data_IF_585310009337
#
_entry.id   IF_585310009337
#
_cell.length_a   1.000
_cell.length_b   1.000
_cell.length_c   1.000
_cell.angle_alpha   90.00
_cell.angle_beta   90.00
_cell.angle_gamma   90.00
#
_symmetry.space_group_name_H-M   'P 1'
#
loop_
_entity.id
_entity.type
_entity.pdbx_description
1 polymer ?
#
# COMPACT_ATOMS: atom_id res chain seq x y z
N UNK A 1 15.22 24.68 -3.88
CA UNK A 1 15.71 23.18 -3.60
C UNK A 1 15.28 22.92 -1.90
N UNK A 2 15.13 23.68 -1.39
CA UNK A 2 14.00 23.45 -0.21
C UNK A 2 12.93 23.04 -0.09
N UNK A 3 12.48 23.20 -1.00
CA UNK A 3 11.15 22.63 -1.23
C UNK A 3 10.64 20.99 -1.45
N UNK A 4 11.49 20.43 -2.11
CA UNK A 4 11.62 19.18 -2.67
C UNK A 4 11.81 17.89 -1.41
N UNK A 5 12.71 18.67 -0.50
CA UNK A 5 13.23 17.86 0.60
C UNK A 5 12.28 17.88 1.71
N UNK A 6 11.53 18.74 1.85
CA UNK A 6 10.10 19.03 2.47
C UNK A 6 9.45 18.01 2.50
N UNK A 7 8.57 18.02 0.57
CA UNK A 7 7.63 17.13 0.31
C UNK A 7 8.26 15.75 0.30
N UNK A 8 8.97 15.42 0.22
CA UNK A 8 9.85 13.75 0.35
C UNK A 8 10.18 13.23 1.78
N UNK A 9 10.01 14.48 3.08
CA UNK A 9 9.85 13.62 3.85
C UNK A 9 8.82 13.64 4.44
N UNK A 10 7.89 14.48 3.80
CA UNK A 10 6.06 14.60 4.47
C UNK A 10 5.85 12.98 3.62
N UNK A 11 6.21 12.54 2.33
CA UNK A 11 5.45 11.46 2.01
C UNK A 11 6.19 10.30 2.60
N UNK A 12 7.16 10.34 3.15
CA UNK A 12 8.00 9.12 4.22
C UNK A 12 7.47 8.93 5.29
N UNK A 13 7.10 10.23 6.08
CA UNK A 13 6.10 9.80 7.29
C UNK A 13 4.99 9.70 7.04
N UNK A 14 4.33 10.08 5.44
CA UNK A 14 2.58 9.95 5.44
C UNK A 14 2.33 7.85 5.41
N UNK A 15 3.75 7.52 4.31
CA UNK A 15 4.07 6.04 4.24
C UNK A 15 4.29 5.44 5.31
N UNK A 16 4.50 5.70 6.41
CA UNK A 16 5.33 5.02 7.54
C UNK A 16 4.08 4.97 8.31
N UNK A 17 3.21 6.02 8.83
CA UNK A 17 2.28 6.31 9.23
C UNK A 17 0.72 4.95 8.86
N UNK A 18 0.90 5.32 7.34
CA UNK A 18 -0.57 3.95 6.67
C UNK A 18 0.47 2.47 6.84
N UNK A 19 1.94 2.37 7.19
CA UNK A 19 2.48 0.79 7.47
C UNK A 19 2.14 0.40 8.78
N UNK A 20 2.35 1.35 9.94
CA UNK A 20 1.77 1.40 10.79
C UNK A 20 0.35 0.60 11.02
N UNK A 21 -0.62 1.31 10.53
CA UNK A 21 -1.95 1.13 10.30
C UNK A 21 -2.38 0.21 9.67
N UNK A 22 -1.47 -0.60 9.23
CA UNK A 22 -1.45 -1.86 7.83
C UNK A 22 -1.24 -2.71 8.86
N UNK A 23 0.27 -2.80 10.01
CA UNK A 23 0.28 -3.65 10.58
C UNK A 23 -0.41 -3.41 11.96
N UNK A 24 -1.36 -2.47 12.18
CA UNK A 24 -2.39 -2.81 13.58
C UNK A 24 -3.10 -3.76 12.77
N UNK A 25 -3.90 -3.29 12.15
CA UNK A 25 -4.93 -3.89 11.44
C UNK A 25 -4.60 -5.16 10.22
N UNK A 26 -3.64 -5.93 10.70
CA UNK A 26 -2.73 -7.00 10.90
C UNK A 26 -3.25 -7.51 8.77
N UNK A 27 -3.01 -6.32 7.93
CA UNK A 27 -3.51 -6.55 6.44
C UNK A 27 -2.26 -7.69 5.54
N UNK A 28 -1.11 -8.00 5.98
CA UNK A 28 -0.29 -8.28 5.85
C UNK A 28 0.42 -8.07 4.27
N UNK A 29 0.23 -6.81 4.41
CA UNK A 29 1.09 -5.47 3.11
C UNK A 29 2.56 -5.31 3.66
N UNK A 30 3.32 -5.65 2.62
CA UNK A 30 4.42 -5.10 3.28
C UNK A 30 5.26 -4.08 2.40
N UNK A 31 5.62 -3.10 2.71
CA UNK A 31 5.96 -1.94 2.76
C UNK A 31 5.84 -1.18 1.44
N UNK A 32 6.50 -2.56 0.38
CA UNK A 32 6.55 -2.10 -1.14
C UNK A 32 5.12 -2.10 -1.84
N UNK A 33 4.09 -3.13 -1.16
CA UNK A 33 2.73 -3.38 -2.00
C UNK A 33 2.17 -2.68 -1.17
N UNK A 34 2.14 -2.22 -0.06
CA UNK A 34 1.81 -1.01 0.49
C UNK A 34 1.94 0.68 -0.64
N UNK A 35 3.09 0.85 -1.04
CA UNK A 35 3.08 1.82 -1.59
C UNK A 35 2.26 1.66 -3.25
N UNK A 36 2.80 0.62 -3.86
CA UNK A 36 1.81 0.55 -4.76
C UNK A 36 0.08 0.38 -4.52
N UNK A 37 -0.21 -0.17 -3.57
CA UNK A 37 -1.63 0.64 -3.22
C UNK A 37 -2.32 1.47 -3.51
N UNK A 38 -1.19 2.42 -2.60
CA UNK A 38 -1.59 3.80 -2.73
C UNK A 38 -1.33 4.27 -4.04
N UNK A 39 -0.17 4.16 -4.22
CA UNK A 39 -0.64 4.76 -6.12
C UNK A 39 -1.50 3.89 -6.73
N UNK A 40 -2.10 3.13 -6.96
CA UNK A 40 -2.90 2.55 -7.27
C UNK A 40 -4.65 3.46 -6.97
N UNK A 41 -4.83 3.87 -5.43
CA UNK A 41 -5.75 4.22 -5.19
C UNK A 41 -6.14 5.93 -5.74
N UNK A 42 -4.76 6.17 -5.59
CA UNK A 42 -4.22 7.80 -6.15
C UNK A 42 -4.40 8.30 -7.61
N UNK A 43 -4.58 6.92 -8.40
CA UNK A 43 -4.91 6.81 -9.85
C UNK A 43 -6.60 6.94 -9.64
N UNK A 44 -7.30 6.92 -8.77
CA UNK A 44 -8.74 6.66 -8.85
C UNK A 44 -9.24 5.28 -9.32
N UNK A 45 -8.24 4.37 -8.88
CA UNK A 45 -8.75 2.63 -8.53
C UNK A 45 -9.54 2.44 -7.11
N UNK A 46 -10.44 2.16 -7.38
CA UNK A 46 -11.27 1.26 -6.43
C UNK A 46 -10.61 0.50 -5.52
N UNK A 47 -10.41 0.90 -4.28
CA UNK A 47 -9.99 -0.11 -3.02
C UNK A 47 -10.41 -1.05 -2.91
N UNK A 48 -12.15 -1.09 -3.06
CA UNK A 48 -12.84 -2.05 -2.37
C UNK A 48 -12.28 -3.28 -3.81
N UNK A 49 -12.39 -2.59 -4.95
CA UNK A 49 -12.02 -4.06 -5.96
C UNK A 49 -10.50 -4.29 -6.19
N UNK A 50 -9.56 -3.48 -6.03
CA UNK A 50 -8.17 -3.88 -5.34
C UNK A 50 -8.23 -4.95 -4.55
N UNK A 51 -8.78 -4.38 -3.29
CA UNK A 51 -8.78 -5.71 -2.26
C UNK A 51 -9.32 -7.20 -2.67
N UNK A 52 -9.94 -6.95 -3.65
CA UNK A 52 -10.51 -8.49 -3.86
C UNK A 52 -9.71 -8.77 -4.72
N UNK A 53 -8.67 -7.94 -6.19
CA UNK A 53 -7.44 -8.52 -6.30
C UNK A 53 -6.85 -9.52 -5.68
N UNK A 54 -6.06 -8.48 -4.74
CA UNK A 54 -5.11 -9.09 -3.81
C UNK A 54 -5.24 -10.31 -3.11
N UNK A 55 -6.53 -10.44 -2.65
CA UNK A 55 -6.83 -11.50 -1.88
C UNK A 55 -7.18 -12.78 -3.35
N UNK A 56 -7.85 -12.45 -4.18
CA UNK A 56 -7.44 -13.41 -5.21
C UNK A 56 -6.40 -14.01 -5.45
N UNK A 57 -5.27 -13.48 -6.07
CA UNK A 57 -4.23 -13.54 -6.11
C UNK A 57 -3.40 -14.12 -5.22
N UNK A 58 -3.49 -13.75 -3.55
CA UNK A 58 -3.00 -14.15 -2.43
C UNK A 58 -2.90 -16.02 -2.38
N UNK A 59 -4.63 -16.24 -3.02
CA UNK A 59 -5.42 -17.67 -2.64
C UNK A 59 -4.90 -18.27 -3.87
N UNK A 60 -4.80 -17.89 -5.30
CA UNK A 60 -4.18 -18.47 -6.24
C UNK A 60 -2.50 -18.69 -5.78
N UNK A 61 -2.39 -17.95 -5.49
CA UNK A 61 -0.63 -18.70 -4.99
C UNK A 61 -0.36 -19.77 -4.13
N UNK A 62 -0.78 -19.44 -2.99
CA UNK A 62 -1.21 -20.52 -2.22
C UNK A 62 -1.77 -22.19 -2.11
N UNK A 63 -2.67 -21.86 -3.66
CA UNK A 63 -3.08 -23.16 -4.33
C UNK A 63 -1.99 -23.51 -4.84
N UNK A 64 -1.51 -22.67 -5.75
CA UNK A 64 0.28 -23.40 -6.53
C UNK A 64 1.65 -23.96 -6.04
N UNK A 65 1.23 -23.73 -4.48
CA UNK A 65 2.24 -24.52 -3.83
C UNK A 65 2.00 -25.99 -3.20
#
# INVERSE_FOLDING_TARGET
MASNAASLNAMRETMDVLFEISRILNTGLDMETLSICVRLCEQGINPEALSSVIKELRKATEALK
#
